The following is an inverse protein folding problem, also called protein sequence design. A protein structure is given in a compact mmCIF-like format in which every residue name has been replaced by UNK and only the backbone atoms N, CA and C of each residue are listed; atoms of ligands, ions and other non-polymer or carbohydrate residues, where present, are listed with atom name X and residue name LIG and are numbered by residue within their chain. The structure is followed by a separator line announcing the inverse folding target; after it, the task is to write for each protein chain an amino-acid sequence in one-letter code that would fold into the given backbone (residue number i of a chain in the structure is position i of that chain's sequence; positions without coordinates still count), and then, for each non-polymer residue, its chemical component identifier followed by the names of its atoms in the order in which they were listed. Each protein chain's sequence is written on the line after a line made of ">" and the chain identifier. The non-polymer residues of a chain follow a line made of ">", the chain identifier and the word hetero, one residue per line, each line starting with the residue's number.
data_IF_713091508108
#
_entry.id   IF_713091508108
#
_cell.length_a   1.000
_cell.length_b   1.000
_cell.length_c   1.000
_cell.angle_alpha   90.00
_cell.angle_beta   90.00
_cell.angle_gamma   90.00
#
_symmetry.space_group_name_H-M   'P 1'
#
loop_
_entity.id
_entity.type
_entity.pdbx_description
1 polymer ?
#
# COMPACT_ATOMS: atom_id res chain seq x y z
N UNK A 1 -39.07 -4.91 10.56
CA UNK A 1 -38.79 -3.57 10.13
C UNK A 1 -37.09 -4.21 10.60
N UNK A 2 -36.07 -3.73 9.36
CA UNK A 2 -34.75 -3.24 9.66
C UNK A 2 -34.49 -1.62 10.14
N UNK A 3 -34.22 -1.59 11.34
CA UNK A 3 -33.82 -0.31 11.67
C UNK A 3 -32.24 0.07 11.07
N UNK A 4 -32.37 1.22 10.28
CA UNK A 4 -31.42 1.71 9.66
C UNK A 4 -30.14 1.94 10.52
N UNK A 5 -29.06 1.35 11.18
CA UNK A 5 -28.13 1.76 12.00
C UNK A 5 -27.57 2.82 11.39
N UNK A 6 -27.83 3.92 12.01
CA UNK A 6 -27.37 5.57 11.30
C UNK A 6 -25.56 5.82 11.50
N UNK A 7 -25.12 5.51 10.08
CA UNK A 7 -24.11 5.65 9.89
C UNK A 7 -23.53 6.98 10.28
N UNK A 8 -22.12 7.12 10.61
CA UNK A 8 -20.93 8.07 11.22
C UNK A 8 -20.62 9.03 10.35
N UNK A 9 -20.80 10.37 10.20
CA UNK A 9 -20.26 10.97 9.00
C UNK A 9 -18.35 11.66 10.03
N UNK A 10 -17.72 11.94 8.87
CA UNK A 10 -16.55 12.48 9.58
C UNK A 10 -16.32 13.30 9.83
N UNK A 11 -17.28 14.38 10.36
CA UNK A 11 -17.62 15.81 11.11
C UNK A 11 -17.79 15.17 12.52
N UNK A 12 -18.85 13.85 12.78
CA UNK A 12 -19.32 13.34 14.07
C UNK A 12 -18.23 12.37 14.70
N UNK A 13 -16.96 11.72 13.56
CA UNK A 13 -16.23 11.22 14.14
C UNK A 13 -15.12 12.36 14.66
N UNK A 14 -14.98 13.45 14.02
CA UNK A 14 -13.75 14.74 15.04
C UNK A 14 -14.36 14.67 15.93
N UNK A 15 -15.82 15.23 16.11
CA UNK A 15 -16.17 15.16 17.55
C UNK A 15 -16.04 14.27 18.49
N UNK A 16 -15.89 13.33 18.03
CA UNK A 16 -16.35 11.52 18.92
C UNK A 16 -14.97 11.83 19.81
N UNK A 17 -15.71 11.96 20.85
CA UNK A 17 -14.89 11.64 22.44
C UNK A 17 -15.93 10.74 23.29
N UNK A 18 -15.49 9.54 23.96
CA UNK A 18 -15.87 8.67 24.77
C UNK A 18 -15.71 8.98 26.07
N UNK A 19 -14.58 9.55 26.10
CA UNK A 19 -13.90 9.70 27.99
C UNK A 19 -12.76 8.91 27.72
N UNK A 20 -12.13 8.38 26.78
CA UNK A 20 -11.21 7.13 26.98
C UNK A 20 -9.81 7.32 26.24
N UNK A 21 -8.41 7.32 26.25
CA UNK A 21 -7.87 7.32 25.55
C UNK A 21 -7.46 6.10 24.22
N UNK A 22 -8.91 5.21 24.04
CA UNK A 22 -8.70 4.58 23.22
C UNK A 22 -8.90 5.13 21.65
N UNK A 23 -8.23 4.42 20.96
CA UNK A 23 -8.11 5.06 19.48
C UNK A 23 -9.16 4.32 18.00
N UNK A 24 -9.80 4.73 17.76
CA UNK A 24 -10.98 4.27 16.84
C UNK A 24 -10.33 4.63 15.05
N UNK A 25 -10.80 3.57 14.54
CA UNK A 25 -10.80 3.65 13.28
C UNK A 25 -12.49 3.71 12.20
N UNK A 26 -12.65 4.74 11.77
CA UNK A 26 -13.80 4.96 11.08
C UNK A 26 -13.67 4.11 9.76
N UNK A 27 -14.88 3.10 9.51
CA UNK A 27 -15.22 2.38 8.37
C UNK A 27 -16.26 2.38 8.01
N UNK A 28 -16.49 3.07 6.60
CA UNK A 28 -17.63 3.16 5.87
C UNK A 28 -18.70 3.60 6.36
N UNK A 29 -18.20 4.59 7.75
CA UNK A 29 -19.64 5.02 8.77
C UNK A 29 -19.49 4.45 9.86
N UNK A 30 -18.78 3.22 10.17
CA UNK A 30 -18.92 2.41 11.55
C UNK A 30 -17.33 2.97 12.20
N UNK A 31 -17.79 2.95 13.44
CA UNK A 31 -16.54 2.95 14.26
C UNK A 31 -15.84 1.49 14.98
N UNK A 32 -14.59 1.37 14.37
CA UNK A 32 -14.10 0.51 14.72
C UNK A 32 -13.15 0.50 15.81
N UNK A 33 -13.11 -0.10 17.11
CA UNK A 33 -12.12 -0.01 18.38
C UNK A 33 -10.56 -0.69 17.83
N UNK A 34 -9.89 0.32 17.70
CA UNK A 34 -8.45 -0.51 17.60
C UNK A 34 -8.05 -1.38 18.72
N UNK A 35 -7.56 -2.72 18.41
CA UNK A 35 -7.25 -4.11 19.47
C UNK A 35 -6.22 -3.21 20.05
N UNK A 36 -5.98 -2.98 21.66
CA UNK A 36 -4.66 -2.71 22.42
C UNK A 36 -3.49 -3.10 21.45
N UNK A 37 -2.50 -2.57 21.10
CA UNK A 37 -1.34 -2.43 20.44
C UNK A 37 -0.51 -3.75 20.86
N UNK A 38 -0.20 -4.75 20.29
CA UNK A 38 0.73 -5.99 20.72
C UNK A 38 1.98 -5.14 21.05
N UNK A 39 2.61 -5.41 22.12
CA UNK A 39 3.87 -4.95 22.67
C UNK A 39 4.87 -5.17 21.40
N UNK A 40 4.51 -6.42 20.59
CA UNK A 40 6.15 -6.72 19.29
C UNK A 40 5.63 -5.51 18.10
N UNK A 41 4.15 -4.63 17.76
CA UNK A 41 3.83 -4.68 17.04
C UNK A 41 4.63 -2.72 17.35
N UNK A 42 4.44 -2.54 18.52
CA UNK A 42 5.06 -1.27 19.08
C UNK A 42 6.40 -1.08 18.53
N UNK A 43 7.01 -2.30 19.32
CA UNK A 43 8.76 -2.58 19.19
C UNK A 43 9.50 -2.46 17.69
N UNK A 44 8.20 -2.96 16.77
CA UNK A 44 8.82 -3.06 15.23
C UNK A 44 8.60 -1.80 14.86
N UNK A 45 7.33 -0.79 15.06
CA UNK A 45 7.39 0.43 14.74
C UNK A 45 8.37 1.56 15.17
N UNK A 46 8.96 1.69 16.36
CA UNK A 46 9.85 1.61 17.63
C UNK A 46 11.44 1.70 16.25
N UNK A 47 11.59 0.28 16.52
CA UNK A 47 12.69 -0.09 15.74
C UNK A 47 12.89 0.28 14.09
N UNK A 48 11.60 0.71 12.96
CA UNK A 48 11.95 1.23 11.80
C UNK A 48 11.93 2.67 11.73
N UNK A 49 11.29 3.42 12.89
CA UNK A 49 11.21 5.10 12.92
C UNK A 49 12.52 5.14 14.07
N UNK A 50 13.69 4.21 14.34
CA UNK A 50 14.99 4.45 15.24
C UNK A 50 16.16 4.51 13.58
N UNK A 51 15.54 3.53 12.55
CA UNK A 51 16.43 3.06 11.58
C UNK A 51 16.07 4.68 10.43
N UNK A 52 14.97 4.85 10.01
CA UNK A 52 14.68 6.32 9.85
C UNK A 52 15.44 7.19 10.35
N UNK A 53 15.46 7.53 11.31
CA UNK A 53 16.77 8.90 12.36
C UNK A 53 17.57 8.15 11.92
N UNK A 54 18.24 7.63 11.82
CA UNK A 54 19.36 7.15 11.48
C UNK A 54 19.97 7.54 10.01
N UNK A 55 19.08 6.86 8.53
CA UNK A 55 19.12 7.42 7.46
C UNK A 55 18.84 8.90 7.50
N UNK A 56 18.78 9.98 8.28
CA UNK A 56 18.74 11.15 8.55
C UNK A 56 17.39 11.70 7.99
N UNK A 57 16.01 10.97 8.23
CA UNK A 57 14.95 11.70 8.31
C UNK A 57 14.69 11.83 9.07
N UNK A 58 14.47 13.69 8.95
CA UNK A 58 14.20 14.52 10.51
C UNK A 58 13.54 14.03 11.15
N UNK A 59 13.18 13.85 12.31
CA UNK A 59 11.79 13.29 13.35
C UNK A 59 10.69 13.68 13.37
N UNK A 60 10.74 15.66 12.98
CA UNK A 60 9.11 16.13 12.93
C UNK A 60 8.53 15.23 11.61
N UNK A 61 9.26 14.85 10.65
CA UNK A 61 8.43 14.08 9.08
C UNK A 61 8.32 12.36 10.02
N UNK A 62 8.31 12.06 10.99
CA UNK A 62 8.18 10.85 11.57
C UNK A 62 7.28 10.94 12.71
N UNK A 63 5.96 10.38 12.10
CA UNK A 63 4.90 9.99 13.60
C UNK A 63 4.02 8.45 13.37
N UNK A 64 3.52 8.76 15.16
CA UNK A 64 3.13 7.28 14.57
C UNK A 64 1.37 7.26 15.57
N UNK A 65 0.70 6.80 15.18
CA UNK A 65 -0.32 6.52 15.16
C UNK A 65 -1.13 7.79 15.03
N UNK A 66 -0.89 8.21 13.95
CA UNK A 66 -1.71 9.96 12.95
C UNK A 66 -2.75 8.93 12.29
N UNK A 67 -3.70 9.67 12.34
CA UNK A 67 -5.24 9.25 11.83
C UNK A 67 -4.99 9.92 10.17
N UNK A 68 -5.49 8.77 9.49
CA UNK A 68 -5.15 9.02 7.98
C UNK A 68 -6.90 9.18 7.29
N UNK A 69 -7.38 10.23 6.64
CA UNK A 69 -8.53 10.14 5.89
C UNK A 69 -8.33 9.55 4.69
N UNK A 70 -9.02 8.49 4.42
CA UNK A 70 -9.11 7.44 3.51
C UNK A 70 -10.43 7.61 2.30
N UNK A 71 -9.92 7.43 1.35
CA UNK A 71 -11.47 7.30 0.17
C UNK A 71 -11.93 5.50 0.53
N UNK A 72 -12.85 5.41 0.42
CA UNK A 72 -14.23 4.20 1.02
C UNK A 72 -15.45 4.45 0.19
N UNK A 73 -16.67 3.45 0.36
CA UNK A 73 -17.62 3.88 0.09
C UNK A 73 -18.14 5.43 0.28
N UNK A 74 -17.77 5.49 1.78
CA UNK A 74 -17.41 6.70 2.26
C UNK A 74 -16.23 7.32 3.29
N UNK A 75 -15.99 8.22 3.77
CA UNK A 75 -15.01 8.77 3.78
C UNK A 75 -14.29 7.99 5.03
N UNK A 76 -13.42 7.40 5.20
CA UNK A 76 -13.24 6.22 6.14
C UNK A 76 -11.44 7.23 6.82
N UNK A 77 -11.42 7.12 8.07
CA UNK A 77 -9.80 7.17 8.71
C UNK A 77 -8.82 5.96 9.22
N UNK A 78 -8.18 5.97 9.06
CA UNK A 78 -7.07 4.65 9.34
C UNK A 78 -6.04 5.43 10.31
N UNK A 79 -5.68 4.40 11.04
CA UNK A 79 -4.98 5.06 12.03
C UNK A 79 -3.21 3.44 12.29
N UNK A 80 -2.46 4.53 11.30
CA UNK A 80 -1.20 3.53 10.47
C UNK A 80 -0.04 3.74 11.76
N UNK A 81 0.60 2.68 11.75
CA UNK A 81 1.42 2.51 13.34
C UNK A 81 2.93 3.01 13.07
N UNK A 82 3.05 3.87 11.87
CA UNK A 82 4.38 4.73 11.42
C UNK A 82 3.68 5.16 10.14
N UNK A 83 4.40 6.75 10.20
CA UNK A 83 3.81 7.22 8.79
C UNK A 83 5.33 7.84 8.44
N UNK A 84 5.70 8.38 7.31
CA UNK A 84 6.59 9.70 6.89
C UNK A 84 5.88 10.57 6.01
N UNK A 85 5.91 12.09 6.44
CA UNK A 85 5.30 12.88 6.10
C UNK A 85 6.86 13.32 5.29
N UNK A 86 5.76 14.37 3.62
CA UNK A 86 6.80 15.26 3.21
C UNK A 86 7.16 15.83 3.83
N UNK A 87 8.14 17.42 3.20
CA UNK A 87 7.98 18.72 3.86
C UNK A 87 6.85 19.36 4.33
N UNK A 88 6.00 19.57 3.20
CA UNK A 88 4.80 20.11 3.04
C UNK A 88 3.67 19.65 3.84
N UNK A 89 3.60 18.40 4.35
CA UNK A 89 2.57 17.75 4.86
C UNK A 89 2.81 18.14 6.45
N UNK A 90 4.40 17.91 6.75
CA UNK A 90 4.72 18.51 7.90
C UNK A 90 4.65 19.65 8.43
N UNK A 91 4.87 20.28 7.04
CA UNK A 91 4.34 21.77 7.75
C UNK A 91 2.66 22.23 8.30
N UNK A 92 1.75 21.37 7.12
CA UNK A 92 0.59 21.37 7.42
C UNK A 92 0.07 21.38 8.83
N UNK A 93 1.08 20.41 9.64
CA UNK A 93 0.52 19.60 10.24
C UNK A 93 0.97 20.30 11.58
N UNK A 94 1.84 21.18 11.65
CA UNK A 94 2.49 21.91 13.04
C UNK A 94 1.62 22.69 13.48
N UNK A 95 0.41 22.83 12.12
CA UNK A 95 -0.54 23.76 13.08
C UNK A 95 -2.58 23.35 13.48
N UNK A 96 -2.47 21.86 13.33
CA UNK A 96 -3.20 20.87 13.67
C UNK A 96 -3.68 20.77 15.26
N UNK A 97 -4.77 20.74 15.43
CA UNK A 97 -4.90 20.52 17.18
C UNK A 97 -5.53 19.19 16.81
N UNK A 98 -5.51 18.52 16.46
CA UNK A 98 -5.34 17.19 15.96
C UNK A 98 -4.89 15.95 15.21
N UNK A 99 -4.26 15.34 15.33
CA UNK A 99 -2.97 14.27 14.64
C UNK A 99 -3.46 13.98 13.26
N UNK A 100 -4.28 14.38 12.86
CA UNK A 100 -5.17 13.39 11.03
C UNK A 100 -4.68 14.67 10.31
N UNK A 101 -4.57 13.70 9.29
CA UNK A 101 -4.00 13.94 7.59
C UNK A 101 -5.36 13.58 7.42
N UNK A 102 -6.15 15.05 6.94
CA UNK A 102 -7.11 15.33 6.17
C UNK A 102 -7.09 14.96 4.95
N UNK A 103 -8.35 15.10 4.25
CA UNK A 103 -8.53 14.52 2.58
C UNK A 103 -8.15 15.34 1.34
N UNK A 104 -7.95 16.79 1.91
CA UNK A 104 -7.39 18.37 1.30
C UNK A 104 -6.08 18.17 1.58
N UNK A 105 -5.72 17.77 2.86
CA UNK A 105 -4.12 17.55 2.71
C UNK A 105 -3.38 16.72 1.76
N UNK A 106 -1.92 17.22 1.55
CA UNK A 106 -1.14 16.00 0.92
C UNK A 106 -0.81 14.71 1.65
N UNK A 107 -0.81 13.98 0.66
CA UNK A 107 -1.02 12.33 0.99
C UNK A 107 0.45 11.93 2.28
N UNK A 108 0.68 11.05 2.71
CA UNK A 108 1.99 11.01 3.42
C UNK A 108 2.84 10.16 2.21
N UNK A 109 3.85 10.28 2.80
CA UNK A 109 5.18 9.76 1.55
C UNK A 109 5.24 7.90 2.04
N UNK A 110 4.96 7.62 2.92
CA UNK A 110 5.47 5.82 3.56
C UNK A 110 4.18 6.02 4.64
N UNK A 111 3.35 4.65 4.62
CA UNK A 111 2.57 4.31 5.36
C UNK A 111 3.29 3.33 5.48
N UNK A 112 3.34 2.81 7.21
CA UNK A 112 3.97 1.61 7.34
C UNK A 112 3.23 0.83 8.62
N UNK A 113 2.35 -0.59 8.21
CA UNK A 113 1.18 -1.30 9.31
C UNK A 113 2.20 -3.01 9.45
N UNK A 114 1.87 -3.12 10.75
CA UNK A 114 2.46 -4.08 11.73
C UNK A 114 1.25 -5.03 12.02
N UNK A 115 0.71 -6.19 10.75
CA UNK A 115 0.31 -7.28 11.31
C UNK A 115 -0.01 -8.17 13.06
N UNK A 116 -1.13 -7.90 12.98
CA UNK A 116 -1.74 -8.28 14.11
C UNK A 116 -2.49 -9.52 13.93
N UNK A 117 -2.04 -10.77 15.17
CA UNK A 117 -2.03 -11.99 15.15
C UNK A 117 -3.76 -12.33 14.93
N UNK A 118 -5.11 -11.16 14.88
CA UNK A 118 -6.41 -12.05 14.94
C UNK A 118 -6.92 -11.04 13.85
N UNK A 119 -5.67 -10.23 12.91
CA UNK A 119 -6.17 -9.85 11.68
C UNK A 119 -6.95 -10.51 10.38
N UNK A 120 -7.89 -10.69 9.88
CA UNK A 120 -7.77 -11.50 8.86
C UNK A 120 -7.23 -10.75 7.62
N UNK A 121 -6.99 -12.05 6.90
CA UNK A 121 -6.16 -11.31 5.11
C UNK A 121 -6.64 -10.45 4.51
N UNK A 122 -8.10 -9.53 4.56
CA UNK A 122 -9.05 -9.28 3.78
C UNK A 122 -9.02 -7.94 4.16
N UNK A 123 -8.82 -7.55 5.40
CA UNK A 123 -8.30 -6.09 5.80
C UNK A 123 -7.21 -5.35 5.31
N UNK A 124 -6.18 -6.11 4.96
CA UNK A 124 -4.82 -5.95 4.25
C UNK A 124 -5.35 -5.28 2.86
N UNK A 125 -6.45 -6.05 2.10
CA UNK A 125 -6.29 -5.65 1.01
C UNK A 125 -7.89 -4.24 0.60
N UNK A 126 -8.20 -4.27 1.66
CA UNK A 126 -8.91 -2.74 1.60
C UNK A 126 -8.25 -1.63 2.12
N UNK A 127 -7.51 -1.75 3.25
CA UNK A 127 -6.30 -0.64 3.20
C UNK A 127 -5.22 -0.23 1.99
N UNK A 128 -4.92 -1.41 1.56
CA UNK A 128 -3.90 -1.56 0.61
C UNK A 128 -5.17 -0.65 -0.59
N UNK A 129 -6.52 -0.77 -1.20
CA UNK A 129 -6.62 -0.04 -2.35
C UNK A 129 -7.49 1.44 -1.64
N UNK A 130 -7.40 1.50 -0.30
CA UNK A 130 -7.87 2.56 0.13
C UNK A 130 -6.38 3.76 0.27
N UNK A 131 -5.38 3.35 1.22
CA UNK A 131 -4.33 4.10 0.80
C UNK A 131 -3.58 4.16 -0.97
N UNK A 132 -4.04 3.43 -1.86
CA UNK A 132 -3.84 3.83 -3.09
C UNK A 132 -4.60 4.92 -3.56
N UNK A 133 -5.72 4.88 -3.43
CA UNK A 133 -6.76 5.67 -4.05
C UNK A 133 -6.26 7.02 -2.99
N UNK A 134 -5.60 7.43 -1.72
CA UNK A 134 -5.15 8.57 -1.49
C UNK A 134 -3.58 9.10 -2.20
N UNK A 135 -3.08 7.98 -3.12
CA UNK A 135 -1.94 8.24 -3.52
C UNK A 135 -0.82 8.68 -2.33
N UNK A 136 -1.02 7.61 -1.72
CA UNK A 136 0.54 7.15 -0.48
C UNK A 136 1.24 6.89 -1.60
N UNK A 137 2.28 7.40 -1.56
CA UNK A 137 3.46 6.76 -2.33
C UNK A 137 4.15 5.59 -1.89
N UNK A 138 4.26 5.24 -1.06
CA UNK A 138 4.92 3.42 -0.47
C UNK A 138 3.70 3.44 0.40
N UNK A 139 3.86 1.76 1.01
CA UNK A 139 2.62 1.64 1.60
C UNK A 139 3.99 -0.31 2.22
N UNK A 140 3.97 0.09 3.74
CA UNK A 140 4.63 -0.97 4.13
C UNK A 140 3.88 -2.27 4.71
N UNK A 141 3.62 -3.70 4.70
CA UNK A 141 3.21 -4.80 5.45
C UNK A 141 3.99 -4.91 6.39
N UNK A 142 4.51 -5.35 7.52
CA UNK A 142 5.73 -6.22 8.28
C UNK A 142 4.92 -7.18 8.82
N UNK A 143 4.92 -8.28 8.48
CA UNK A 143 3.97 -9.20 8.96
C UNK A 143 5.44 -10.33 10.03
N UNK A 144 5.30 -9.69 11.27
CA UNK A 144 6.40 -10.30 12.42
C UNK A 144 5.90 -12.10 12.75
N UNK A 145 4.90 -12.70 12.19
CA UNK A 145 4.10 -13.75 12.49
C UNK A 145 4.81 -14.79 11.02
N UNK A 146 4.36 -14.45 10.05
CA UNK A 146 5.45 -15.02 8.61
C UNK A 146 6.40 -14.44 8.47
N UNK A 147 6.91 -13.73 9.11
CA UNK A 147 8.56 -12.92 9.00
C UNK A 147 9.26 -12.98 7.50
N UNK A 148 8.02 -11.54 7.28
CA UNK A 148 7.87 -11.25 5.86
C UNK A 148 7.56 -9.60 6.02
N UNK A 149 7.85 -8.97 5.19
CA UNK A 149 7.54 -7.44 5.05
C UNK A 149 7.87 -7.40 3.39
N UNK A 150 6.15 -6.71 2.93
CA UNK A 150 5.92 -6.58 2.01
C UNK A 150 5.94 -4.89 1.85
N UNK A 151 6.40 -4.58 0.42
CA UNK A 151 6.76 -3.11 0.18
C UNK A 151 5.93 -3.14 -1.12
N UNK A 152 4.97 -1.90 -0.95
CA UNK A 152 4.23 -1.54 -2.05
C UNK A 152 4.21 -0.29 -2.47
N UNK A 153 4.50 0.20 -3.53
CA UNK A 153 5.06 1.39 -4.48
C UNK A 153 3.41 1.96 -5.19
N UNK A 154 2.88 2.67 -5.23
CA UNK A 154 1.96 3.71 -5.77
C UNK A 154 2.19 3.80 -7.28
N UNK A 155 1.64 3.51 -8.21
CA UNK A 155 1.53 3.87 -9.44
C UNK A 155 0.50 4.44 -10.19
N UNK A 156 0.99 5.42 -10.62
CA UNK A 156 -0.24 5.96 -11.34
C UNK A 156 -0.41 5.22 -12.52
N UNK A 157 -2.26 4.82 -12.79
CA UNK A 157 -2.06 3.79 -14.08
C UNK A 157 -3.33 2.75 -13.37
N UNK A 158 -3.73 2.21 -14.60
CA UNK A 158 -4.94 1.17 -14.45
C UNK A 158 -4.48 -0.41 -14.91
N UNK A 159 -4.97 -1.70 -14.16
CA UNK A 159 -4.42 -2.64 -14.36
C UNK A 159 -4.84 -3.03 -16.03
N UNK A 160 -4.36 -3.68 -16.63
CA UNK A 160 -4.38 -4.37 -17.85
C UNK A 160 -6.44 -4.96 -18.10
N UNK A 161 -6.44 -5.85 -16.91
CA UNK A 161 -8.02 -6.12 -16.50
C UNK A 161 -8.97 -5.04 -16.92
N UNK A 162 -8.70 -4.19 -16.03
CA UNK A 162 -9.29 -3.06 -16.14
C UNK A 162 -9.66 -2.49 -17.42
N UNK A 163 -8.44 -1.93 -17.80
CA UNK A 163 -7.82 -1.32 -19.06
C UNK A 163 -8.63 -2.34 -20.13
N UNK A 164 -8.78 -3.98 -20.66
CA UNK A 164 -9.41 -4.75 -21.32
C UNK A 164 -10.74 -4.03 -21.50
N UNK A 165 -11.70 -4.28 -20.40
CA UNK A 165 -13.18 -4.30 -20.19
C UNK A 165 -13.41 -2.79 -20.93
N UNK A 166 -12.71 -1.60 -21.03
CA UNK A 166 -13.18 -1.13 -21.66
C UNK A 166 -13.22 -0.47 -23.43
N UNK A 167 -12.65 -1.95 -23.98
CA UNK A 167 -12.65 -2.28 -25.34
C UNK A 167 -13.39 -3.92 -25.16
N UNK A 168 -14.11 -4.64 -24.50
CA UNK A 168 -15.14 -5.66 -24.53
C UNK A 168 -14.51 -7.00 -24.21
N UNK A 169 -12.88 -6.51 -24.06
CA UNK A 169 -12.29 -7.86 -23.52
C UNK A 169 -11.10 -8.19 -24.78
N UNK A 170 -10.96 -7.31 -25.51
CA UNK A 170 -10.37 -7.38 -27.01
C UNK A 170 -9.58 -5.88 -27.12
N UNK A 171 -8.07 -5.78 -27.24
CA UNK A 171 -7.43 -5.04 -27.55
C UNK A 171 -7.34 -4.64 -28.96
N UNK A 172 -7.42 -3.65 -29.89
CA UNK A 172 -6.86 -3.08 -30.87
C UNK A 172 -5.78 -3.59 -31.19
N UNK A 173 -5.24 -4.36 -31.96
CA UNK A 173 -4.31 -4.63 -32.92
C UNK A 173 -2.64 -3.94 -32.47
N UNK A 174 -3.25 -2.57 -32.47
CA UNK A 174 -2.42 -1.09 -32.63
C UNK A 174 -1.74 -1.18 -31.15
N UNK A 175 -2.72 -1.33 -29.65
CA UNK A 175 -2.56 -1.08 -28.48
C UNK A 175 -2.01 -2.60 -27.72
N UNK A 176 -2.39 -3.35 -28.69
CA UNK A 176 -1.57 -4.79 -28.27
C UNK A 176 -0.06 -5.03 -28.20
N UNK A 177 0.50 -4.57 -29.50
CA UNK A 177 1.60 -4.44 -29.13
C UNK A 177 2.59 -3.74 -28.36
N UNK A 178 1.76 -2.31 -28.40
CA UNK A 178 2.20 -1.62 -26.67
C UNK A 178 2.30 -2.13 -25.83
N UNK A 179 1.66 -3.04 -25.45
CA UNK A 179 1.56 -4.11 -23.74
C UNK A 179 2.57 -5.07 -23.70
N UNK A 180 2.03 -5.62 -24.72
CA UNK A 180 2.80 -7.31 -25.33
C UNK A 180 4.68 -7.12 -25.62
N UNK A 181 5.14 -6.20 -26.22
CA UNK A 181 6.21 -5.95 -26.20
C UNK A 181 7.20 -5.58 -25.17
N UNK A 182 6.84 -4.95 -24.11
CA UNK A 182 7.16 -4.32 -23.00
C UNK A 182 6.57 -5.53 -21.40
N UNK A 183 5.74 -6.02 -21.88
CA UNK A 183 4.99 -7.13 -21.05
C UNK A 183 6.59 -8.72 -21.10
N UNK A 184 6.91 -8.58 -22.37
CA UNK A 184 8.12 -9.46 -22.69
C UNK A 184 9.37 -9.74 -22.18
N UNK A 185 9.79 -8.39 -22.67
CA UNK A 185 11.16 -7.37 -21.83
C UNK A 185 10.93 -7.93 -20.29
N UNK A 186 9.87 -7.41 -19.94
CA UNK A 186 9.88 -7.33 -18.44
C UNK A 186 10.01 -8.71 -17.92
N UNK A 187 9.66 -9.59 -18.16
CA UNK A 187 9.42 -10.97 -18.42
C UNK A 187 11.24 -11.88 -18.41
N UNK A 188 11.75 -11.68 -19.51
CA UNK A 188 12.89 -11.76 -20.00
C UNK A 188 13.83 -11.62 -18.93
N UNK A 189 13.62 -10.05 -18.46
CA UNK A 189 14.92 -9.78 -17.77
C UNK A 189 14.59 -10.24 -16.20
N UNK A 190 13.40 -10.42 -15.86
CA UNK A 190 13.29 -11.07 -14.18
C UNK A 190 13.63 -13.06 -14.52
N UNK A 191 13.22 -13.65 -15.26
CA UNK A 191 13.89 -14.71 -15.98
C UNK A 191 15.25 -14.51 -16.13
N UNK A 192 15.93 -13.97 -16.57
CA UNK A 192 17.50 -13.32 -17.01
C UNK A 192 18.56 -13.86 -15.63
N UNK A 193 17.47 -13.11 -14.72
CA UNK A 193 18.09 -12.82 -13.12
C UNK A 193 17.62 -14.17 -12.18
N UNK A 194 16.87 -15.27 -12.58
CA UNK A 194 16.66 -16.53 -12.24
C UNK A 194 15.64 -16.62 -12.04
N UNK A 195 13.92 -15.70 -11.66
CA UNK A 195 12.81 -15.71 -11.20
C UNK A 195 11.83 -15.85 -11.92
N UNK A 196 11.04 -16.47 -11.86
CA UNK A 196 9.45 -17.12 -12.15
C UNK A 196 8.38 -16.03 -11.63
N UNK A 197 7.34 -15.28 -12.58
CA UNK A 197 6.34 -14.75 -11.87
C UNK A 197 5.05 -15.63 -11.30
N UNK A 198 4.97 -16.91 -12.13
CA UNK A 198 3.88 -17.87 -11.47
C UNK A 198 2.62 -17.36 -11.38
N UNK A 199 2.37 -15.89 -11.53
CA UNK A 199 0.77 -15.64 -11.69
C UNK A 199 0.85 -14.40 -12.47
N UNK A 200 1.28 -14.41 -13.30
CA UNK A 200 0.88 -13.44 -14.52
C UNK A 200 -0.06 -13.55 -15.40
N UNK A 201 -1.19 -12.45 -14.93
CA UNK A 201 -2.58 -12.22 -15.68
C UNK A 201 -3.05 -10.89 -16.08
N UNK A 202 -3.75 -10.74 -16.66
CA UNK A 202 -3.88 -9.46 -16.70
C UNK A 202 -4.02 -8.02 -15.87
N UNK A 203 -4.76 -8.61 -14.45
CA UNK A 203 -4.41 -7.86 -13.63
C UNK A 203 -3.37 -7.76 -12.74
N UNK A 204 -2.38 -8.20 -13.18
CA UNK A 204 -0.82 -7.95 -12.60
C UNK A 204 0.38 -7.18 -13.19
N UNK A 205 -0.69 -6.66 -14.33
CA UNK A 205 0.13 -5.92 -15.43
C UNK A 205 -0.85 -4.39 -15.35
N UNK A 206 0.30 -3.58 -14.76
CA UNK A 206 -0.05 -1.92 -14.61
C UNK A 206 -0.01 -1.58 -16.17
N UNK A 207 -0.75 -0.35 -16.52
CA UNK A 207 -0.73 0.11 -17.80
C UNK A 207 -0.39 1.46 -17.50
N UNK A 208 0.52 2.02 -17.77
CA UNK A 208 0.46 3.83 -17.26
C UNK A 208 1.06 4.75 -18.40
N UNK A 209 0.19 5.91 -18.00
CA UNK A 209 0.17 7.10 -19.20
C UNK A 209 -0.93 6.89 -19.62
N UNK A 210 -1.38 8.60 -20.06
CA UNK A 210 -2.52 8.53 -20.99
C UNK A 210 -2.36 8.58 -22.75
N UNK A 211 -3.53 8.91 -23.42
CA UNK A 211 -3.04 9.46 -24.92
C UNK A 211 -2.47 8.84 -25.69
N UNK A 212 -1.00 9.01 -25.71
CA UNK A 212 0.32 8.64 -27.06
C UNK A 212 0.88 8.02 -26.51
N UNK A 213 0.88 8.14 -24.61
CA UNK A 213 1.76 7.58 -23.60
C UNK A 213 1.50 6.52 -23.12
N UNK A 214 0.52 6.03 -23.36
CA UNK A 214 -0.65 4.92 -22.65
C UNK A 214 -0.07 3.86 -23.76
N UNK A 215 0.52 2.24 -22.69
CA UNK A 215 1.51 1.64 -22.79
C UNK A 215 2.70 1.16 -22.36
N UNK A 216 3.03 2.19 -21.52
CA UNK A 216 4.31 1.90 -20.85
C UNK A 216 3.57 0.71 -19.32
N UNK A 217 4.66 -0.46 -19.16
CA UNK A 217 4.14 -1.00 -18.27
C UNK A 217 4.48 -1.89 -17.39
N UNK A 218 4.10 -1.77 -15.89
CA UNK A 218 4.50 -2.40 -15.24
C UNK A 218 4.35 -3.90 -14.70
N UNK A 219 5.10 -5.32 -14.20
CA UNK A 219 4.45 -6.41 -14.09
C UNK A 219 3.91 -6.32 -12.24
N UNK A 220 3.17 -6.85 -11.84
CA UNK A 220 2.70 -5.93 -10.80
C UNK A 220 2.35 -7.83 -9.92
N UNK A 221 2.64 -7.87 -8.70
CA UNK A 221 2.22 -9.43 -7.99
C UNK A 221 3.27 -10.22 -7.88
N UNK A 222 4.27 -9.96 -6.86
CA UNK A 222 5.56 -11.12 -7.11
C UNK A 222 5.19 -11.88 -6.42
N UNK A 223 4.47 -12.14 -5.49
CA UNK A 223 3.87 -12.61 -4.33
C UNK A 223 4.32 -14.30 -4.18
N UNK A 224 3.74 -14.79 -6.01
CA UNK A 224 4.21 -16.26 -6.08
C UNK A 224 5.75 -16.60 -6.78
N UNK A 225 6.09 -15.33 -6.47
CA UNK A 225 7.43 -15.33 -7.83
C UNK A 225 8.46 -16.23 -7.07
N UNK A 226 9.36 -17.23 -7.55
CA UNK A 226 10.22 -18.12 -7.09
C UNK A 226 11.74 -18.22 -7.99
N UNK A 227 12.72 -18.19 -7.31
CA UNK A 227 14.14 -18.45 -8.03
C UNK A 227 13.99 -19.58 -8.83
N UNK A 228 14.04 -19.82 -9.90
CA UNK A 228 14.74 -21.48 -10.98
C UNK A 228 15.63 -22.32 -11.04
N UNK A 229 16.84 -21.96 -9.73
CA UNK A 229 17.97 -23.28 -9.77
C UNK A 229 18.36 -23.09 -8.49
N UNK A 230 17.68 -23.24 -7.84
CA UNK A 230 17.86 -23.25 -6.22
C UNK A 230 17.01 -24.66 -5.34
N UNK A 231 17.26 -25.56 -4.59
CA UNK A 231 15.90 -25.86 -3.61
C UNK A 231 14.94 -24.90 -3.39
N UNK A 232 13.56 -25.15 -3.75
CA UNK A 232 12.85 -24.39 -3.21
C UNK A 232 12.46 -23.31 -2.14
N UNK A 233 13.00 -22.04 -2.35
CA UNK A 233 12.77 -21.14 -1.63
C UNK A 233 11.93 -20.19 -1.24
N UNK A 234 11.49 -20.01 -0.70
CA UNK A 234 10.01 -19.01 -0.79
C UNK A 234 10.91 -17.56 -1.06
N UNK A 235 10.82 -16.65 -1.84
CA UNK A 235 10.98 -15.24 -2.08
C UNK A 235 11.66 -14.32 -0.25
N UNK A 236 10.85 -14.67 0.47
CA UNK A 236 11.13 -14.38 2.18
C UNK A 236 12.84 -14.57 2.46
N UNK A 237 13.31 -15.90 1.48
CA UNK A 237 14.31 -16.52 1.87
C UNK A 237 15.83 -16.18 0.65
N UNK A 238 15.58 -14.76 0.20
CA UNK A 238 16.38 -14.41 -0.62
C UNK A 238 16.89 -13.39 0.07
N UNK A 239 18.29 -13.29 -0.81
CA UNK A 239 19.38 -12.06 -0.15
C UNK A 239 18.87 -10.63 0.05
N UNK A 240 19.26 -9.83 0.27
CA UNK A 240 19.17 -8.36 -0.34
C UNK A 240 19.82 -8.04 -1.30
N UNK A 241 20.74 -8.69 -1.98
CA UNK A 241 21.27 -8.48 -3.61
C UNK A 241 20.12 -8.82 -4.40
N UNK A 242 18.93 -9.81 -4.45
CA UNK A 242 17.97 -10.30 -5.16
C UNK A 242 17.30 -9.62 -5.05
N UNK A 243 17.04 -8.56 -3.68
CA UNK A 243 15.56 -7.99 -3.68
C UNK A 243 15.65 -6.46 -4.21
N UNK A 244 16.94 -6.33 -4.08
CA UNK A 244 17.20 -5.22 -4.59
C UNK A 244 17.65 -4.79 -6.56
N UNK A 245 17.95 -5.73 -7.30
CA UNK A 245 17.68 -6.24 -8.17
C UNK A 245 16.17 -6.20 -8.92
N UNK A 246 15.24 -6.73 -8.54
CA UNK A 246 13.90 -6.70 -8.77
C UNK A 246 13.60 -5.77 -8.48
N UNK A 247 13.66 -4.58 -7.77
CA UNK A 247 13.26 -2.62 -7.96
C UNK A 247 13.82 -2.08 -8.85
N UNK A 248 15.19 -2.91 -9.60
CA UNK A 248 15.32 -1.83 -10.63
C UNK A 248 14.93 -2.36 -12.23
N UNK A 249 14.13 -3.36 -11.83
CA UNK A 249 13.10 -3.66 -13.16
C UNK A 249 11.90 -3.76 -13.46
N UNK A 250 11.60 -2.60 -12.48
CA UNK A 250 10.04 -1.94 -12.43
C UNK A 250 8.87 -2.90 -12.41
N UNK A 251 9.45 -4.06 -11.32
CA UNK A 251 8.21 -5.20 -11.00
C UNK A 251 8.16 -4.57 -8.80
N UNK A 252 6.96 -4.76 -9.52
CA UNK A 252 6.01 -4.01 -7.99
C UNK A 252 6.10 -5.64 -7.35
N UNK A 253 6.48 -5.36 -5.95
CA UNK A 253 5.52 -6.32 -5.19
C UNK A 253 4.35 -6.12 -4.58
N UNK A 254 3.93 -7.34 -4.32
CA UNK A 254 2.11 -7.40 -3.54
C UNK A 254 2.82 -7.99 -2.33
#
# INVERSE_FOLDING_TARGET
>A
MTVAIEKMTLEEFLAYDDGTDKLYELENGELIDMPSESEINRRIAMFVLAHFLQLGIPAYRLTMKTEVAVSGSRVSVRVPDLLVLSEELATEMDGASRSIVLMDMPPPLLVVEVVSPNQEKRDYRYKRTEYAARGIAEYWIVDPIAQKVTVLEWVEGEDLDFWLRQFAGKLPYEQLWEVFAPVLEALETIHAEGFVHRDLKPANILVMGDGVERGRVKIADMGFARLFNSPLKPMADLGRDSLMKLKRFNCQFF
#
